data_IF_820949938977
#
_entry.id   IF_820949938977
#
_cell.length_a   1.000
_cell.length_b   1.000
_cell.length_c   1.000
_cell.angle_alpha   90.00
_cell.angle_beta   90.00
_cell.angle_gamma   90.00
#
_symmetry.space_group_name_H-M   'P 1'
#
loop_
_entity.id
_entity.type
_entity.pdbx_description
1 polymer ?
#
# COMPACT_ATOMS: atom_id res chain seq x y z
N UNK A 1 10.11 24.98 7.87
CA UNK A 1 10.50 24.61 6.81
C UNK A 1 11.58 23.25 6.78
N UNK A 2 11.12 22.06 6.42
CA UNK A 2 12.17 20.98 6.67
C UNK A 2 13.96 21.32 6.07
N UNK A 3 13.70 22.01 5.31
CA UNK A 3 15.48 22.55 5.53
C UNK A 3 16.13 23.62 6.30
N UNK A 4 15.24 24.13 7.44
CA UNK A 4 15.94 24.85 8.38
C UNK A 4 15.29 24.52 9.43
N UNK A 5 14.39 23.86 9.81
CA UNK A 5 13.89 23.03 11.37
C UNK A 5 14.35 21.60 11.28
N UNK A 6 14.70 20.96 10.28
CA UNK A 6 14.72 19.61 9.99
C UNK A 6 13.41 18.50 10.15
N UNK A 7 13.45 17.52 10.51
CA UNK A 7 12.30 16.19 10.73
C UNK A 7 11.79 16.75 12.71
N UNK A 8 11.02 17.38 12.78
CA UNK A 8 10.81 17.44 14.17
C UNK A 8 9.74 16.47 15.07
N UNK A 9 9.84 15.03 13.92
CA UNK A 9 9.37 14.11 14.63
C UNK A 9 10.13 12.75 14.57
N UNK A 10 9.94 11.45 14.72
CA UNK A 10 10.45 10.54 14.79
C UNK A 10 9.13 9.02 14.85
N UNK A 11 8.93 8.89 13.87
CA UNK A 11 7.78 7.36 14.08
C UNK A 11 8.25 6.17 13.77
N UNK A 12 9.77 5.77 13.98
CA UNK A 12 9.98 4.74 13.10
C UNK A 12 10.18 3.63 13.88
N UNK A 13 9.88 3.58 15.43
CA UNK A 13 9.85 3.22 16.45
C UNK A 13 8.00 2.46 16.38
N UNK A 14 7.28 3.82 15.96
CA UNK A 14 6.03 3.52 15.94
C UNK A 14 5.86 2.06 15.04
N UNK A 15 6.47 2.22 14.27
CA UNK A 15 5.67 0.96 12.75
C UNK A 15 6.10 -0.44 13.70
N UNK A 16 7.61 -0.33 14.03
CA UNK A 16 7.95 -1.80 14.74
C UNK A 16 6.97 -2.32 15.58
N UNK A 17 6.31 -1.51 16.27
CA UNK A 17 5.61 -1.53 17.56
C UNK A 17 4.08 -1.90 17.26
N UNK A 18 3.54 -1.28 16.22
CA UNK A 18 2.51 -1.66 16.02
C UNK A 18 2.75 -3.18 15.00
N UNK A 19 3.61 -3.54 14.44
CA UNK A 19 3.92 -4.78 13.66
C UNK A 19 3.79 -5.59 14.91
N UNK A 20 4.46 -5.78 16.12
CA UNK A 20 4.62 -6.60 17.50
C UNK A 20 3.16 -6.67 18.11
N UNK A 21 2.18 -5.22 18.16
CA UNK A 21 1.04 -5.48 18.92
C UNK A 21 -0.02 -6.12 18.07
N UNK A 22 0.11 -6.46 16.95
CA UNK A 22 -0.56 -7.24 15.98
C UNK A 22 -0.27 -8.66 15.55
N UNK A 23 0.77 -8.86 16.59
CA UNK A 23 1.24 -10.16 16.50
C UNK A 23 2.22 -10.69 15.54
N UNK A 24 2.89 -9.59 15.12
CA UNK A 24 4.17 -9.71 14.13
C UNK A 24 3.97 -10.23 12.83
N UNK A 25 4.91 -9.99 11.79
CA UNK A 25 4.66 -9.94 10.16
C UNK A 25 3.68 -11.06 9.98
N UNK A 26 3.96 -12.88 11.00
CA UNK A 26 3.45 -14.11 10.28
C UNK A 26 2.27 -13.39 10.94
N UNK A 27 1.82 -13.44 12.02
CA UNK A 27 0.07 -13.38 12.03
C UNK A 27 -0.44 -12.27 11.51
N UNK A 28 -0.15 -11.23 11.00
CA UNK A 28 -0.77 -10.21 9.96
C UNK A 28 -1.14 -10.80 9.11
N UNK A 29 -0.12 -11.63 7.75
CA UNK A 29 0.17 -11.46 7.19
C UNK A 29 -1.19 -13.55 6.57
N UNK A 30 -1.71 -14.08 7.91
CA UNK A 30 -2.66 -15.01 8.09
C UNK A 30 -4.19 -14.39 7.46
N UNK A 31 -3.91 -13.20 7.55
CA UNK A 31 -5.30 -12.42 7.51
C UNK A 31 -5.52 -12.34 6.05
N UNK A 32 -4.67 -12.26 5.57
CA UNK A 32 -4.63 -11.82 3.60
C UNK A 32 -4.41 -13.14 2.87
N UNK A 33 -4.15 -12.87 1.61
CA UNK A 33 -3.76 -13.95 0.76
C UNK A 33 -2.46 -14.17 0.24
N UNK A 34 -1.76 -13.85 1.18
CA UNK A 34 -0.09 -13.99 1.36
C UNK A 34 0.27 -15.18 1.18
N UNK A 35 -0.43 -16.30 1.40
CA UNK A 35 0.06 -17.85 1.08
C UNK A 35 -0.85 -18.09 -0.27
N UNK A 36 -2.10 -17.67 -0.52
CA UNK A 36 -1.96 -18.39 -2.00
C UNK A 36 -1.29 -17.77 -2.87
N UNK A 37 -0.61 -16.43 -2.85
CA UNK A 37 0.81 -16.03 -3.56
C UNK A 37 1.34 -17.33 -3.78
N UNK A 38 1.52 -18.13 -3.65
CA UNK A 38 2.75 -19.45 -3.54
C UNK A 38 4.38 -18.40 -3.12
N UNK A 39 3.95 -17.33 -2.88
CA UNK A 39 5.93 -16.64 -2.48
C UNK A 39 6.50 -17.62 -1.38
N UNK A 40 7.69 -17.47 -1.12
CA UNK A 40 8.38 -18.45 -0.25
C UNK A 40 8.56 -17.77 1.44
N UNK A 41 8.60 -16.10 0.91
CA UNK A 41 9.28 -15.16 1.96
C UNK A 41 7.97 -14.07 1.77
N UNK A 42 7.85 -13.13 2.53
CA UNK A 42 7.32 -11.92 2.77
C UNK A 42 8.55 -10.23 2.14
N UNK A 43 9.78 -11.30 2.88
CA UNK A 43 11.12 -10.62 2.90
C UNK A 43 11.39 -10.20 0.49
N UNK A 44 11.53 -8.69 1.15
CA UNK A 44 11.38 -7.97 -1.03
C UNK A 44 10.37 -8.02 -1.39
N UNK A 45 9.32 -8.55 -1.06
CA UNK A 45 8.23 -7.92 -1.46
C UNK A 45 8.40 -6.35 -1.41
N UNK A 46 7.30 -5.67 -2.52
CA UNK A 46 7.31 -4.42 -2.86
C UNK A 46 5.51 -4.09 -3.24
N UNK A 47 5.18 -3.41 -3.04
CA UNK A 47 3.56 -2.79 -3.37
C UNK A 47 3.97 -1.61 -4.61
N UNK A 48 3.22 -2.20 -5.34
CA UNK A 48 3.41 -0.96 -6.87
C UNK A 48 2.73 -0.26 -6.64
N UNK A 49 3.53 1.10 -6.57
CA UNK A 49 2.78 2.38 -5.71
C UNK A 49 1.32 2.84 -6.80
N UNK A 50 1.63 2.68 -8.34
CA UNK A 50 1.42 3.29 -8.97
C UNK A 50 1.09 2.18 -10.17
N UNK A 51 0.52 1.44 -10.85
CA UNK A 51 0.32 0.71 -12.29
C UNK A 51 0.85 1.93 -13.02
N UNK A 52 1.36 1.46 -14.50
CA UNK A 52 1.67 2.00 -15.41
C UNK A 52 -0.11 2.24 -16.52
N UNK A 53 -0.92 1.76 -15.95
CA UNK A 53 -2.14 1.83 -16.44
C UNK A 53 -2.92 2.93 -15.56
N UNK A 54 -2.97 3.29 -13.88
CA UNK A 54 -3.38 3.90 -13.73
C UNK A 54 -2.91 5.36 -14.25
N UNK A 55 -1.49 5.51 -13.87
CA UNK A 55 -0.59 6.60 -14.91
C UNK A 55 -1.21 7.02 -16.26
N UNK A 56 -1.55 6.44 -16.63
CA UNK A 56 -1.99 6.24 -18.59
C UNK A 56 -2.97 6.65 -18.41
N UNK A 57 -3.63 6.44 -17.40
CA UNK A 57 -5.34 6.76 -17.85
C UNK A 57 -5.57 8.39 -16.83
N UNK A 58 -4.48 8.78 -16.27
CA UNK A 58 -4.65 10.03 -15.19
C UNK A 58 -5.19 11.32 -16.09
N UNK A 59 -4.15 11.65 -17.20
CA UNK A 59 -4.65 12.61 -18.02
C UNK A 59 -5.27 12.38 -19.53
N UNK A 60 -5.85 11.39 -19.08
CA UNK A 60 -6.82 10.67 -20.03
C UNK A 60 -8.31 12.09 -20.23
N UNK A 61 -8.79 12.15 -21.76
CA UNK A 61 -9.93 12.71 -21.14
C UNK A 61 -11.13 11.59 -21.16
N UNK A 62 -11.66 11.25 -19.53
CA UNK A 62 -12.68 10.42 -19.16
C UNK A 62 -13.90 11.73 -18.54
N UNK A 63 -14.83 10.47 -18.73
CA UNK A 63 -16.30 11.16 -18.44
C UNK A 63 -16.46 11.18 -16.31
N UNK A 64 -17.13 11.64 -15.96
CA UNK A 64 -17.11 11.34 -14.35
C UNK A 64 -17.18 10.09 -14.16
N UNK A 65 -18.52 9.31 -14.68
CA UNK A 65 -18.51 7.76 -14.52
C UNK A 65 -17.09 7.00 -14.62
N UNK A 66 -16.50 7.07 -15.68
CA UNK A 66 -15.33 6.13 -16.13
C UNK A 66 -14.38 6.67 -14.81
N UNK A 67 -14.51 8.33 -14.58
CA UNK A 67 -13.41 8.24 -13.26
C UNK A 67 -13.51 7.78 -11.57
N UNK A 68 -15.23 7.85 -11.82
CA UNK A 68 -15.44 7.17 -10.52
C UNK A 68 -15.21 5.46 -10.43
N UNK A 69 -15.43 4.87 -11.28
CA UNK A 69 -14.79 3.34 -11.49
C UNK A 69 -13.58 3.56 -11.34
N UNK A 70 -12.63 4.03 -11.97
CA UNK A 70 -11.24 4.24 -12.07
C UNK A 70 -10.74 4.47 -10.60
N UNK A 71 -11.40 4.96 -9.62
CA UNK A 71 -11.05 5.24 -8.51
C UNK A 71 -11.42 4.40 -7.48
N UNK A 72 -12.12 3.03 -7.74
CA UNK A 72 -12.42 1.98 -7.18
C UNK A 72 -11.22 1.15 -7.06
N UNK A 73 -10.52 0.78 -8.13
CA UNK A 73 -9.37 -0.23 -8.50
C UNK A 73 -8.37 -0.13 -7.38
N UNK A 74 -7.92 0.83 -6.56
CA UNK A 74 -7.22 0.65 -5.28
C UNK A 74 -7.90 0.04 -4.03
N UNK A 75 -9.65 0.21 -4.21
CA UNK A 75 -10.41 -0.50 -2.95
C UNK A 75 -10.41 -2.34 -3.35
N UNK A 76 -10.87 -2.03 -4.91
CA UNK A 76 -10.69 -3.54 -4.86
C UNK A 76 -9.26 -4.23 -4.72
N UNK A 77 -8.42 -3.65 -4.76
CA UNK A 77 -7.06 -4.48 -4.36
C UNK A 77 -7.09 -4.62 -3.20
N UNK A 78 -7.73 -3.67 -1.56
CA UNK A 78 -7.78 -3.99 -0.77
C UNK A 78 -8.71 -4.98 -0.58
N UNK A 79 -9.61 -4.96 -1.17
CA UNK A 79 -10.47 -5.89 -0.66
C UNK A 79 -10.32 -7.39 -0.89
N UNK A 80 -9.70 -7.45 -1.44
CA UNK A 80 -9.04 -8.96 -2.62
C UNK A 80 -8.18 -9.83 -1.54
#
# INVERSE_FOLDING_TARGET
SQRHDGKLWNLNAYRTDVIQALGGVETILEHTLFKATAFPSWEGLFWERASGFEESMKFKKLTNAQRSGLNQIPNRRFTL
#
